data_IF_704451014165
#
_entry.id   IF_704451014165
#
_cell.length_a   1.000
_cell.length_b   1.000
_cell.length_c   1.000
_cell.angle_alpha   90.00
_cell.angle_beta   90.00
_cell.angle_gamma   90.00
#
_symmetry.space_group_name_H-M   'P 1'
#
loop_
_entity.id
_entity.type
_entity.pdbx_description
1 polymer ?
#
# COMPACT_ATOMS: atom_id res chain seq x y z
N UNK A 1 17.58 -0.09 9.07
CA UNK A 1 16.43 -0.07 8.05
C UNK A 1 14.87 0.20 8.72
N UNK A 2 14.30 1.64 8.07
CA UNK A 2 12.94 0.84 8.50
C UNK A 2 12.26 -0.25 8.23
N UNK A 3 11.05 -0.30 8.84
CA UNK A 3 10.23 -1.63 8.36
C UNK A 3 9.06 -0.91 7.18
N UNK A 4 9.12 -1.69 6.31
CA UNK A 4 8.75 -1.44 4.68
C UNK A 4 7.33 -2.55 4.96
N UNK A 5 6.10 -2.12 4.07
CA UNK A 5 5.49 -3.01 3.63
C UNK A 5 4.83 -2.24 2.19
N UNK A 6 4.48 -3.41 1.31
CA UNK A 6 4.17 -3.09 0.20
C UNK A 6 2.77 -3.37 -0.11
N UNK A 7 1.59 -2.61 -0.21
CA UNK A 7 0.09 -3.32 -0.21
C UNK A 7 -0.25 -3.37 -1.40
N UNK A 8 -0.65 -4.35 -2.14
CA UNK A 8 -1.20 -5.06 -3.33
C UNK A 8 -2.50 -5.06 -3.42
N UNK A 9 -2.88 -4.38 -4.50
CA UNK A 9 -4.66 -4.42 -5.27
C UNK A 9 -4.19 -4.73 -6.76
N UNK A 10 -5.70 -4.53 -7.55
CA UNK A 10 -5.91 -4.55 -8.30
C UNK A 10 -7.45 -3.95 -8.77
N UNK A 11 -7.39 -3.45 -10.41
CA UNK A 11 -8.79 -3.17 -10.32
C UNK A 11 -9.75 -3.55 -9.80
N UNK A 12 -10.38 -4.94 -9.96
CA UNK A 12 -10.89 -5.41 -9.72
C UNK A 12 -11.42 -5.35 -8.30
N UNK A 13 -10.58 -5.17 -7.34
CA UNK A 13 -10.53 -4.94 -5.61
C UNK A 13 -10.25 -3.48 -5.13
N UNK A 14 -10.44 -2.64 -6.11
CA UNK A 14 -10.35 -1.15 -5.60
C UNK A 14 -10.27 -0.99 -4.24
N UNK A 15 -11.56 -0.98 -3.44
CA UNK A 15 -12.74 -0.95 -2.27
C UNK A 15 -11.37 -1.75 -1.38
N UNK A 16 -11.12 -2.67 -1.25
CA UNK A 16 -10.32 -3.60 -0.79
C UNK A 16 -8.75 -2.87 -0.54
N UNK A 17 -8.16 -2.88 -1.39
CA UNK A 17 -6.99 -1.61 -1.69
C UNK A 17 -7.00 -0.38 -0.71
N UNK A 18 -7.60 0.04 -0.80
CA UNK A 18 -8.09 1.57 -0.36
C UNK A 18 -7.89 1.55 1.45
N UNK A 19 -9.11 0.20 1.64
CA UNK A 19 -8.96 0.27 2.94
C UNK A 19 -7.83 -0.71 3.49
N UNK A 20 -7.03 -1.52 2.90
CA UNK A 20 -5.63 -1.83 3.21
C UNK A 20 -4.84 -0.51 3.56
N UNK A 21 -5.19 0.16 2.48
CA UNK A 21 -4.31 2.01 2.88
C UNK A 21 -4.55 2.40 3.86
N UNK A 22 -5.72 2.72 4.55
CA UNK A 22 -6.25 3.01 5.48
C UNK A 22 -5.79 2.73 6.63
N UNK A 23 -6.23 1.32 6.72
CA UNK A 23 -5.64 0.72 8.08
C UNK A 23 -3.95 0.40 8.11
N UNK A 24 -2.90 0.97 7.14
CA UNK A 24 -1.61 0.67 7.50
C UNK A 24 -1.34 2.25 7.59
N UNK A 25 -1.67 3.18 7.46
CA UNK A 25 -2.24 4.42 7.78
C UNK A 25 -2.39 5.27 8.88
N UNK A 26 -3.33 4.16 9.40
CA UNK A 26 -3.66 3.76 10.63
C UNK A 26 -2.96 3.38 11.94
N UNK A 27 -1.85 2.12 11.63
CA UNK A 27 -0.53 1.78 12.07
C UNK A 27 0.22 2.58 12.22
N UNK A 28 0.24 3.57 11.55
CA UNK A 28 1.52 4.66 11.68
C UNK A 28 2.40 4.43 10.74
N UNK A 29 2.14 3.77 9.31
CA UNK A 29 2.68 3.66 8.53
C UNK A 29 2.52 5.32 7.81
N UNK A 30 3.23 5.72 6.45
CA UNK A 30 3.41 6.64 5.88
C UNK A 30 3.91 6.17 4.24
N UNK A 31 2.99 6.68 3.49
CA UNK A 31 3.18 6.63 1.68
C UNK A 31 4.43 6.72 1.30
N UNK A 32 5.15 5.98 0.77
CA UNK A 32 6.07 5.92 0.10
C UNK A 32 6.46 6.32 -1.38
N UNK A 33 5.97 7.19 -1.46
CA UNK A 33 6.10 7.61 -2.81
C UNK A 33 4.89 7.14 -3.88
N UNK A 34 4.85 7.14 -5.04
CA UNK A 34 4.07 7.26 -5.72
C UNK A 34 3.32 5.79 -6.15
N UNK A 35 1.89 5.63 -6.39
CA UNK A 35 1.15 4.54 -6.51
C UNK A 35 1.89 3.75 -7.99
N UNK A 36 2.10 2.96 -7.57
CA UNK A 36 2.85 1.88 -8.99
C UNK A 36 1.55 0.67 -9.55
N UNK A 37 1.70 1.29 -10.88
CA UNK A 37 0.65 0.41 -11.49
C UNK A 37 0.89 -0.55 -12.50
N UNK A 38 0.95 -1.70 -12.94
CA UNK A 38 1.62 -2.74 -13.67
C UNK A 38 0.31 -3.45 -14.40
N UNK A 39 -0.14 -3.34 -15.76
CA UNK A 39 -1.05 -4.20 -16.46
C UNK A 39 -0.31 -5.31 -16.65
N UNK A 40 -1.14 -6.77 -16.54
CA UNK A 40 -0.68 -7.69 -16.67
C UNK A 40 -1.71 -8.55 -17.87
N UNK A 41 -1.44 -8.89 -19.12
CA UNK A 41 -2.52 -9.72 -19.80
C UNK A 41 -2.14 -11.51 -19.32
N UNK A 42 -3.83 -11.91 -18.62
CA UNK A 42 -3.87 -13.59 -18.20
C UNK A 42 -4.74 -13.69 -19.00
N UNK A 43 -4.79 -14.87 -19.86
CA UNK A 43 -5.75 -15.22 -20.58
C UNK A 43 -6.38 -14.73 -21.40
N UNK A 44 -6.28 -13.52 -21.91
CA UNK A 44 -6.53 -12.46 -22.93
C UNK A 44 -7.56 -11.06 -22.53
N UNK A 45 -7.23 -11.63 -20.93
CA UNK A 45 -8.22 -10.18 -20.10
C UNK A 45 -6.75 -9.25 -19.43
N UNK A 46 -6.75 -8.08 -19.41
CA UNK A 46 -6.11 -7.20 -19.08
C UNK A 46 -6.48 -6.87 -17.36
N UNK A 47 -5.49 -7.57 -16.13
CA UNK A 47 -5.54 -6.82 -15.24
C UNK A 47 -4.57 -5.65 -14.59
N UNK A 48 -5.28 -4.72 -14.17
CA UNK A 48 -4.43 -3.66 -13.52
C UNK A 48 -3.62 -4.44 -12.14
N UNK A 49 -2.39 -4.57 -11.70
CA UNK A 49 -2.17 -4.75 -10.51
C UNK A 49 -1.63 -3.26 -10.30
N UNK A 50 -1.76 -2.69 -8.41
CA UNK A 50 -1.57 -1.93 -7.99
C UNK A 50 -0.79 -2.35 -6.89
N UNK A 51 0.43 -0.82 -6.62
CA UNK A 51 1.08 -1.50 -5.13
C UNK A 51 1.73 -0.30 -4.45
N UNK A 52 1.27 0.07 -3.54
CA UNK A 52 1.33 1.01 -2.84
C UNK A 52 2.77 0.59 -1.60
N UNK A 53 3.63 1.08 -1.83
CA UNK A 53 4.93 1.36 -1.05
C UNK A 53 4.21 1.99 0.28
N UNK A 54 4.91 1.48 1.52
CA UNK A 54 4.85 2.27 2.74
C UNK A 54 5.99 2.00 3.87
N UNK A 55 6.40 2.59 4.83
CA UNK A 55 7.33 2.43 5.71
C UNK A 55 6.47 3.09 6.78
N UNK A 56 6.80 2.18 7.64
CA UNK A 56 6.48 2.76 9.33
C UNK A 56 7.18 4.29 9.64
N UNK A 57 6.06 5.00 10.06
CA UNK A 57 6.54 6.33 10.60
C UNK A 57 7.85 6.03 11.47
N UNK A 58 8.23 7.10 11.97
CA UNK A 58 9.16 7.76 13.06
C UNK A 58 8.59 8.11 14.12
N UNK A 59 7.27 8.99 13.96
CA UNK A 59 6.54 9.30 14.98
C UNK A 59 6.06 7.96 15.88
N UNK A 60 5.71 6.96 15.08
CA UNK A 60 5.18 5.71 16.11
C UNK A 60 5.81 4.95 17.61
N UNK A 61 7.22 5.84 17.97
CA UNK A 61 7.73 5.79 18.83
C UNK A 61 7.87 7.04 19.60
N UNK A 62 6.03 7.48 19.62
CA UNK A 62 6.61 8.29 21.29
C UNK A 62 5.68 7.97 22.25
N UNK A 63 6.77 7.27 22.56
CA UNK A 63 6.53 6.77 24.18
C UNK A 63 6.95 8.05 25.59
N UNK A 64 5.66 8.72 25.90
CA UNK A 64 5.61 9.75 27.08
C UNK A 64 6.41 11.22 27.03
N UNK A 65 5.37 11.84 26.72
CA UNK A 65 5.73 13.13 27.80
C UNK A 65 4.21 13.84 28.30
#
# INVERSE_FOLDING_TARGET
MKPCIIIKGSDDNIEDFENKIALALEQGYELSGELITHVLNLDGEDVIILLQPMFLSNDSYNENY
#
